data_IF_444095044504
#
_entry.id   IF_444095044504
#
_cell.length_a   1.000
_cell.length_b   1.000
_cell.length_c   1.000
_cell.angle_alpha   90.00
_cell.angle_beta   90.00
_cell.angle_gamma   90.00
#
_symmetry.space_group_name_H-M   'P 1'
#
loop_
_entity.id
_entity.type
_entity.pdbx_description
1 polymer ?
#
# COMPACT_ATOMS: atom_id res chain seq x y z
N UNK A 1 10.12 -2.49 -4.07
CA UNK A 1 9.91 -3.07 -5.89
C UNK A 1 11.04 -3.83 -6.59
N UNK A 2 10.78 -5.04 -6.81
CA UNK A 2 11.81 -6.44 -6.90
C UNK A 2 12.05 -5.71 -8.36
N UNK A 3 13.21 -4.70 -8.80
CA UNK A 3 13.74 -4.15 -9.82
C UNK A 3 14.13 -5.44 -10.77
N UNK A 4 13.92 -6.59 -10.58
CA UNK A 4 13.73 -7.81 -11.56
C UNK A 4 12.71 -7.76 -12.44
N UNK A 5 11.47 -7.73 -12.07
CA UNK A 5 10.24 -7.64 -12.26
C UNK A 5 10.00 -6.38 -13.54
N UNK A 6 10.38 -5.19 -13.03
CA UNK A 6 10.62 -4.21 -13.96
C UNK A 6 11.44 -4.30 -15.18
N UNK A 7 12.23 -4.47 -14.57
CA UNK A 7 13.43 -5.36 -15.84
C UNK A 7 12.74 -6.11 -16.63
N UNK A 8 11.79 -6.97 -16.57
CA UNK A 8 12.08 -8.17 -17.35
C UNK A 8 10.82 -7.30 -18.37
N UNK A 9 9.99 -6.88 -17.66
CA UNK A 9 8.86 -6.27 -18.63
C UNK A 9 9.13 -5.23 -19.64
N UNK A 10 10.11 -4.17 -19.28
CA UNK A 10 10.94 -3.45 -19.94
C UNK A 10 11.70 -3.99 -21.24
N UNK A 11 12.53 -5.30 -20.26
CA UNK A 11 13.73 -5.47 -21.63
C UNK A 11 12.88 -6.62 -22.32
N UNK A 12 11.24 -6.97 -22.15
CA UNK A 12 10.59 -7.31 -23.03
C UNK A 12 9.70 -6.57 -23.79
N UNK A 13 9.54 -4.96 -23.91
CA UNK A 13 8.65 -4.18 -24.48
C UNK A 13 9.99 -3.79 -25.33
N UNK A 14 10.91 -3.45 -24.65
CA UNK A 14 12.68 -3.40 -25.43
C UNK A 14 12.53 -3.92 -26.88
N UNK A 15 12.94 -5.59 -26.35
CA UNK A 15 13.36 -6.17 -27.30
C UNK A 15 11.88 -6.61 -28.19
N UNK A 16 10.82 -6.47 -28.53
CA UNK A 16 9.92 -6.05 -28.99
C UNK A 16 10.06 -5.31 -30.23
N UNK A 17 10.39 -3.74 -29.69
CA UNK A 17 10.22 -2.50 -30.15
C UNK A 17 11.58 -3.02 -31.17
N UNK A 18 12.72 -4.05 -30.95
CA UNK A 18 13.81 -4.12 -31.70
C UNK A 18 13.84 -4.79 -32.50
N UNK A 19 12.70 -5.78 -32.57
CA UNK A 19 12.28 -6.83 -33.24
C UNK A 19 11.60 -6.08 -34.56
N UNK A 20 10.48 -4.93 -34.02
CA UNK A 20 9.74 -4.57 -34.79
C UNK A 20 10.53 -3.55 -36.16
N UNK A 21 11.28 -2.99 -35.41
CA UNK A 21 12.43 -1.77 -35.85
C UNK A 21 13.65 -2.68 -37.05
N UNK A 22 13.78 -4.06 -36.61
CA UNK A 22 14.43 -5.03 -37.72
C UNK A 22 13.89 -5.46 -38.83
N UNK A 23 12.85 -6.01 -38.13
CA UNK A 23 12.09 -6.07 -39.73
C UNK A 23 11.02 -4.96 -40.40
N UNK A 24 11.61 -3.70 -39.91
CA UNK A 24 11.51 -2.49 -40.88
C UNK A 24 12.68 -2.27 -41.67
N UNK A 25 13.70 -2.06 -41.17
CA UNK A 25 14.80 -2.14 -41.87
C UNK A 25 15.18 -3.00 -42.93
N UNK A 26 14.73 -4.59 -42.46
CA UNK A 26 14.58 -5.51 -43.74
C UNK A 26 14.11 -5.41 -44.87
N UNK A 27 14.66 -5.67 -45.95
CA UNK A 27 13.49 -5.35 -47.59
C UNK A 27 13.32 -6.23 -47.50
N UNK A 28 12.72 -7.18 -46.43
CA UNK A 28 11.66 -8.62 -46.13
C UNK A 28 9.96 -7.89 -46.67
N UNK A 29 9.53 -8.54 -48.06
CA UNK A 29 8.13 -8.86 -48.75
C UNK A 29 7.12 -8.43 -47.55
N UNK A 30 6.34 -7.53 -47.25
CA UNK A 30 4.65 -7.32 -47.18
C UNK A 30 4.58 -8.57 -45.98
N UNK A 31 4.75 -9.94 -46.76
CA UNK A 31 3.92 -11.02 -45.98
C UNK A 31 4.95 -11.66 -45.35
N UNK A 32 6.32 -10.89 -44.70
CA UNK A 32 6.99 -11.75 -43.66
C UNK A 32 6.81 -10.80 -42.52
N UNK A 33 6.39 -9.22 -42.92
CA UNK A 33 6.34 -8.02 -41.91
C UNK A 33 5.76 -8.64 -41.20
N UNK A 34 4.07 -8.66 -41.73
CA UNK A 34 2.85 -9.58 -41.58
C UNK A 34 2.85 -10.80 -40.37
N UNK A 35 4.04 -11.86 -40.88
CA UNK A 35 3.55 -12.58 -40.03
C UNK A 35 4.21 -12.34 -38.53
N UNK A 36 5.53 -11.28 -38.90
CA UNK A 36 6.31 -10.83 -37.82
C UNK A 36 5.37 -10.14 -36.73
N UNK A 37 4.73 -9.51 -36.85
CA UNK A 37 3.37 -8.69 -36.37
C UNK A 37 2.49 -9.96 -36.50
N UNK A 38 2.07 -10.76 -36.55
CA UNK A 38 1.10 -11.68 -35.87
C UNK A 38 1.80 -12.71 -34.81
N UNK A 39 3.05 -12.70 -35.01
CA UNK A 39 3.97 -13.76 -33.62
C UNK A 39 3.98 -12.56 -32.46
N UNK A 40 4.03 -11.17 -32.76
CA UNK A 40 4.57 -10.00 -31.72
C UNK A 40 2.98 -10.22 -31.42
N UNK A 41 2.15 -10.33 -31.62
CA UNK A 41 0.54 -9.65 -31.25
C UNK A 41 0.00 -11.12 -30.54
N UNK A 42 0.53 -12.15 -30.66
CA UNK A 42 0.22 -13.53 -30.12
C UNK A 42 1.04 -13.73 -28.39
N UNK A 43 2.02 -13.84 -28.94
CA UNK A 43 2.64 -13.77 -27.74
C UNK A 43 2.56 -12.67 -26.89
N UNK A 44 2.37 -11.16 -27.11
CA UNK A 44 1.98 -10.30 -26.15
C UNK A 44 0.71 -10.93 -25.56
N UNK A 45 -0.34 -11.22 -26.33
CA UNK A 45 -1.57 -12.24 -25.64
C UNK A 45 -1.34 -13.18 -25.07
N UNK A 46 -0.80 -13.92 -25.16
CA UNK A 46 -0.87 -15.31 -24.64
C UNK A 46 0.13 -15.12 -23.03
N UNK A 47 1.10 -14.28 -22.98
CA UNK A 47 1.81 -13.11 -21.78
C UNK A 47 0.77 -12.73 -20.84
N UNK A 48 0.13 -11.65 -21.44
CA UNK A 48 -0.75 -10.81 -20.53
C UNK A 48 -1.41 -11.30 -19.09
N UNK A 49 -2.28 -12.85 -20.16
CA UNK A 49 -2.88 -13.64 -18.47
C UNK A 49 -2.21 -13.86 -17.39
N UNK A 50 -1.01 -14.19 -17.95
CA UNK A 50 0.24 -14.49 -16.75
C UNK A 50 0.83 -13.73 -16.02
N UNK A 51 0.78 -12.13 -16.83
CA UNK A 51 1.77 -11.07 -15.70
C UNK A 51 0.56 -10.03 -15.25
N UNK A 52 -0.51 -10.07 -15.32
CA UNK A 52 -1.61 -9.87 -14.29
C UNK A 52 -1.94 -10.22 -13.19
N UNK A 53 -1.80 -11.60 -13.18
CA UNK A 53 -2.57 -12.41 -12.04
C UNK A 53 -1.17 -12.32 -10.78
N UNK A 54 0.24 -12.31 -11.38
CA UNK A 54 1.22 -12.36 -10.38
C UNK A 54 1.77 -10.62 -10.30
N UNK A 55 1.07 -9.85 -10.75
CA UNK A 55 1.28 -8.19 -10.33
C UNK A 55 0.07 -8.08 -9.33
N UNK A 56 -0.81 -8.88 -9.80
CA UNK A 56 -2.11 -8.61 -8.76
C UNK A 56 -1.98 -9.29 -7.57
N UNK A 57 -1.02 -10.79 -7.46
CA UNK A 57 -0.86 -11.18 -5.68
C UNK A 57 0.17 -10.56 -5.36
N UNK A 58 0.93 -10.12 -6.04
CA UNK A 58 2.43 -9.25 -5.30
C UNK A 58 1.92 -7.55 -4.72
N UNK A 59 1.22 -6.80 -5.60
CA UNK A 59 0.25 -5.80 -5.08
C UNK A 59 -0.77 -6.49 -3.99
N UNK A 60 -1.71 -7.39 -3.66
CA UNK A 60 -2.69 -7.77 -2.59
C UNK A 60 -1.40 -7.87 -1.44
N UNK A 61 -0.54 -9.05 -1.71
CA UNK A 61 0.45 -9.07 -0.72
C UNK A 61 0.58 -8.11 0.09
N UNK A 62 1.02 -6.89 -0.62
CA UNK A 62 1.96 -5.95 -0.11
C UNK A 62 0.44 -4.63 -0.08
N UNK A 63 -0.36 -4.92 -0.28
CA UNK A 63 -1.62 -3.99 -0.02
C UNK A 63 -2.44 -4.63 1.52
N UNK A 64 -2.74 -5.60 1.42
CA UNK A 64 -3.00 -6.50 2.82
C UNK A 64 -2.06 -6.14 3.36
N UNK A 65 -2.40 -5.02 4.71
CA UNK A 65 -2.49 -4.98 6.03
C UNK A 65 -3.05 -5.43 6.45
N UNK A 66 -3.20 -6.99 7.29
CA UNK A 66 -4.74 -7.71 8.20
C UNK A 66 -4.35 -7.74 9.64
N UNK A 67 -5.04 -7.98 10.44
CA UNK A 67 -5.04 -8.01 11.90
C UNK A 67 -3.66 -8.93 12.21
N UNK A 68 -2.96 -10.06 11.51
CA UNK A 68 -1.68 -10.47 11.74
C UNK A 68 -0.24 -9.99 11.72
N UNK A 69 -0.66 -8.37 11.24
CA UNK A 69 0.52 -7.94 11.00
C UNK A 69 0.55 -6.80 12.01
N UNK A 70 -0.57 -6.69 12.70
CA UNK A 70 -0.64 -5.45 14.46
C UNK A 70 0.31 -6.16 15.02
N UNK A 71 0.65 -5.12 15.69
CA UNK A 71 1.84 -5.22 17.22
C UNK A 71 0.80 -6.07 18.02
N UNK A 72 1.13 -6.67 19.03
CA UNK A 72 0.33 -7.14 19.76
C UNK A 72 1.43 -6.98 21.27
N UNK A 73 0.75 -5.76 22.02
CA UNK A 73 1.60 -6.04 23.49
C UNK A 73 1.48 -7.12 24.23
N UNK A 74 2.86 -7.37 24.69
CA UNK A 74 2.99 -8.52 25.39
C UNK A 74 3.26 -9.77 25.54
N UNK A 75 3.37 -10.23 23.53
CA UNK A 75 3.43 -11.52 23.54
C UNK A 75 4.85 -11.56 23.09
N UNK A 76 5.87 -12.47 23.02
CA UNK A 76 6.96 -13.34 22.57
C UNK A 76 6.54 -14.14 21.68
N UNK A 77 5.21 -14.17 20.88
CA UNK A 77 4.83 -14.85 20.14
C UNK A 77 5.40 -14.48 18.76
N UNK A 78 6.41 -15.20 17.70
CA UNK A 78 7.04 -14.84 16.58
C UNK A 78 6.10 -14.57 15.50
N UNK A 79 4.61 -14.15 15.82
CA UNK A 79 3.72 -14.16 14.30
C UNK A 79 3.43 -12.70 14.42
N UNK A 80 3.83 -12.02 15.35
CA UNK A 80 4.15 -10.21 15.14
C UNK A 80 4.79 -10.27 13.88
N UNK A 81 4.82 -9.48 12.98
CA UNK A 81 5.73 -9.22 11.86
C UNK A 81 6.35 -8.11 12.03
N UNK A 82 5.99 -7.33 13.65
CA UNK A 82 6.89 -6.09 14.08
C UNK A 82 7.60 -6.42 14.66
N UNK A 83 8.19 -5.26 15.51
CA UNK A 83 8.87 -4.86 16.55
C UNK A 83 8.58 -3.20 17.33
N UNK A 84 8.58 -3.24 18.74
CA UNK A 84 8.25 -2.50 19.29
C UNK A 84 8.43 -1.98 20.56
N UNK A 85 8.79 -0.97 21.21
CA UNK A 85 9.55 -0.91 22.27
C UNK A 85 8.56 0.45 23.09
N UNK A 86 8.15 0.13 24.66
CA UNK A 86 7.48 1.45 24.86
C UNK A 86 6.05 1.79 24.33
N UNK A 87 5.38 0.88 23.54
CA UNK A 87 3.91 0.78 22.69
C UNK A 87 3.05 1.13 23.95
N UNK A 88 2.48 2.29 23.27
CA UNK A 88 0.95 2.74 24.41
C UNK A 88 -0.05 3.14 23.27
N UNK A 89 -1.47 2.70 23.40
CA UNK A 89 -2.58 3.52 22.47
C UNK A 89 -3.39 3.45 23.41
N UNK A 90 -4.17 4.60 23.46
CA UNK A 90 -4.91 5.56 24.23
C UNK A 90 -5.98 6.04 23.24
N UNK A 91 -7.07 5.71 24.32
CA UNK A 91 -8.56 6.15 23.28
C UNK A 91 -9.26 6.87 24.17
N UNK A 92 -8.89 8.21 23.76
CA UNK A 92 -10.09 9.13 24.78
C UNK A 92 -10.68 10.17 24.30
N UNK A 93 -12.01 10.23 23.88
CA UNK A 93 -13.00 11.01 23.37
C UNK A 93 -12.95 11.10 22.27
N UNK A 94 -13.12 9.68 21.73
CA UNK A 94 -12.87 9.58 20.38
C UNK A 94 -11.57 10.10 19.47
N UNK A 95 -10.30 10.37 20.51
CA UNK A 95 -9.20 10.35 19.94
C UNK A 95 -8.35 9.42 20.02
N UNK A 96 -7.65 9.11 19.03
CA UNK A 96 -6.83 7.37 19.07
C UNK A 96 -4.89 8.39 19.44
N UNK A 97 -4.12 8.07 20.36
CA UNK A 97 -3.29 8.58 20.99
C UNK A 97 -2.75 7.53 21.01
N UNK A 98 -0.92 7.56 20.14
CA UNK A 98 -0.24 6.76 20.26
C UNK A 98 1.18 6.57 20.80
N UNK A 99 2.02 6.59 21.61
CA UNK A 99 3.29 6.83 22.16
C UNK A 99 4.09 5.63 21.99
N UNK A 100 5.51 6.02 21.20
CA UNK A 100 6.52 5.18 21.28
C UNK A 100 7.87 5.45 21.49
N UNK A 101 8.54 4.92 22.08
CA UNK A 101 10.33 4.46 22.35
C UNK A 101 10.72 4.31 20.82
N UNK A 102 10.29 3.08 20.58
CA UNK A 102 10.46 2.24 18.94
C UNK A 102 9.56 1.45 18.73
N UNK A 103 9.26 1.73 17.31
CA UNK A 103 8.35 1.29 16.46
C UNK A 103 8.34 0.90 15.08
N UNK A 104 8.83 -0.32 14.37
CA UNK A 104 8.29 -1.18 13.33
C UNK A 104 7.33 -1.83 13.33
N UNK A 105 6.11 -1.43 13.49
CA UNK A 105 5.32 -2.63 12.95
C UNK A 105 3.80 -1.53 12.56
N UNK A 106 2.83 -2.59 12.45
CA UNK A 106 1.67 -1.82 12.35
C UNK A 106 0.66 -1.43 13.91
N UNK A 107 -0.51 -0.65 13.47
CA UNK A 107 -0.92 -0.67 15.19
C UNK A 107 -2.70 -0.35 14.19
N UNK A 108 -3.83 -0.64 15.00
CA UNK A 108 -4.59 -0.42 14.28
C UNK A 108 -5.77 -0.06 15.39
N UNK A 109 -6.89 0.52 14.89
CA UNK A 109 -8.32 1.10 15.39
C UNK A 109 -9.41 1.14 15.29
N UNK A 110 -10.36 0.66 15.31
CA UNK A 110 -11.94 0.49 14.75
C UNK A 110 -12.62 1.74 15.04
N UNK A 111 -12.60 2.52 14.32
CA UNK A 111 -13.07 3.58 14.61
C UNK A 111 -14.83 3.92 13.62
N UNK A 112 -15.68 4.61 14.51
CA UNK A 112 -16.54 5.10 13.53
C UNK A 112 -16.87 6.85 13.06
N UNK A 113 -16.67 6.57 11.20
CA UNK A 113 -16.17 8.25 11.35
C UNK A 113 -17.13 9.33 11.49
N UNK A 114 -16.43 10.15 11.45
CA UNK A 114 -17.91 11.14 12.05
C UNK A 114 -18.21 12.05 11.56
N UNK A 115 -19.23 12.54 11.70
CA UNK A 115 -20.26 13.80 10.92
C UNK A 115 -19.70 14.53 9.80
N UNK A 116 -19.17 15.17 10.27
CA UNK A 116 -18.22 15.64 9.49
C UNK A 116 -17.14 15.08 8.39
N UNK A 117 -17.37 13.78 8.19
CA UNK A 117 -16.09 13.41 7.37
C UNK A 117 -15.19 12.96 7.35
N UNK A 118 -14.65 13.77 8.33
CA UNK A 118 -13.01 14.53 8.55
C UNK A 118 -12.14 13.75 9.51
N UNK A 119 -11.11 13.40 9.74
CA UNK A 119 -10.14 13.12 10.65
C UNK A 119 -9.06 14.34 10.42
N UNK A 120 -7.96 14.73 11.53
CA UNK A 120 -6.91 15.01 11.27
C UNK A 120 -5.99 13.94 12.40
N UNK A 121 -5.09 14.00 11.21
CA UNK A 121 -3.56 12.86 12.41
C UNK A 121 -2.36 14.02 11.97
N UNK A 122 -1.76 13.81 13.31
CA UNK A 122 -0.52 14.75 14.31
C UNK A 122 0.15 13.95 14.07
N UNK A 123 1.43 13.60 13.31
CA UNK A 123 2.20 12.72 13.63
C UNK A 123 3.76 13.68 14.46
N UNK A 124 4.08 13.05 15.16
CA UNK A 124 5.65 13.52 16.04
C UNK A 124 6.57 12.33 15.96
N UNK A 125 7.70 12.26 15.57
CA UNK A 125 8.30 11.42 15.77
C UNK A 125 9.74 12.12 15.23
N UNK A 126 10.70 11.22 15.74
CA UNK A 126 12.27 11.86 15.56
C UNK A 126 13.64 11.01 14.82
N UNK A 127 12.58 9.51 14.46
CA UNK A 127 13.08 9.30 13.03
C UNK A 127 11.87 8.19 12.41
N UNK A 128 12.56 7.55 11.06
CA UNK A 128 11.36 6.54 10.60
C UNK A 128 10.75 7.20 9.25
N UNK A 129 9.28 6.48 9.02
CA UNK A 129 8.62 7.06 8.70
C UNK A 129 7.23 6.48 8.79
N UNK A 130 5.75 7.15 9.23
CA UNK A 130 4.81 6.19 9.05
C UNK A 130 4.10 6.71 8.34
N UNK A 131 3.06 5.82 7.86
CA UNK A 131 1.29 6.18 6.91
C UNK A 131 0.23 5.49 7.67
N UNK A 132 -0.96 6.34 7.54
CA UNK A 132 -2.20 5.85 7.72
C UNK A 132 -2.65 5.18 6.79
N UNK A 133 -3.24 4.01 6.67
CA UNK A 133 -4.55 3.47 5.70
C UNK A 133 -5.25 2.92 6.61
N UNK A 134 -6.56 3.39 5.61
CA UNK A 134 -8.16 3.53 6.09
C UNK A 134 -8.44 1.65 5.68
N UNK A 135 -9.48 1.46 5.52
CA UNK A 135 -10.07 0.28 4.77
C UNK A 135 -11.85 -0.28 5.79
N UNK A 136 -12.48 -0.19 4.72
CA UNK A 136 -13.92 -0.55 5.12
C UNK A 136 -14.73 -1.80 4.24
N UNK A 137 -15.25 -2.57 5.11
CA UNK A 137 -15.74 -3.61 4.39
C UNK A 137 -14.65 -5.31 4.25
N UNK A 138 -15.61 -6.51 4.18
CA UNK A 138 -14.60 -7.56 3.59
C UNK A 138 -14.07 -7.51 2.33
N UNK A 139 -15.02 -8.12 1.37
CA UNK A 139 -13.96 -8.58 -0.06
C UNK A 139 -14.42 -7.71 -1.06
N UNK A 140 -15.02 -6.43 -0.79
CA UNK A 140 -14.25 -5.18 -1.45
C UNK A 140 -14.04 -3.79 -0.96
N UNK A 141 -12.30 -4.14 -0.45
CA UNK A 141 -11.55 -2.95 0.55
C UNK A 141 -11.38 -1.87 -0.26
N UNK A 142 -12.51 -1.19 -0.15
CA UNK A 142 -12.16 0.42 -0.58
C UNK A 142 -10.78 0.71 0.24
N UNK A 143 -9.32 0.99 0.08
CA UNK A 143 -7.89 1.16 0.80
C UNK A 143 -7.75 2.93 0.17
N UNK A 144 -7.55 3.92 1.32
CA UNK A 144 -6.69 4.98 1.11
C UNK A 144 -5.46 4.71 2.01
N UNK A 145 -4.43 5.10 1.52
CA UNK A 145 -3.04 4.99 2.37
C UNK A 145 -2.75 6.98 2.29
N UNK A 146 -2.34 7.23 3.58
CA UNK A 146 -2.20 8.55 3.43
C UNK A 146 -0.56 8.76 4.20
N UNK A 147 0.33 8.98 3.78
CA UNK A 147 2.15 8.97 4.30
C UNK A 147 2.11 10.01 5.39
N UNK A 148 2.27 9.91 6.51
CA UNK A 148 2.53 10.91 7.32
C UNK A 148 3.89 11.49 7.93
N UNK A 149 3.95 12.97 7.33
CA UNK A 149 5.46 13.69 7.97
C UNK A 149 5.07 13.94 9.46
N UNK A 150 6.12 13.75 9.99
CA UNK A 150 6.59 14.32 11.26
C UNK A 150 6.05 15.61 11.24
N UNK A 151 5.90 16.37 12.52
CA UNK A 151 5.36 17.48 12.28
C UNK A 151 4.11 18.66 11.71
N UNK A 152 4.20 17.85 10.48
CA UNK A 152 2.74 18.65 9.56
C UNK A 152 1.19 17.29 10.16
N UNK A 153 0.67 18.77 10.41
CA UNK A 153 -0.73 18.27 10.52
C UNK A 153 -1.52 17.59 9.05
N UNK A 154 -2.16 16.62 9.06
CA UNK A 154 -2.95 15.88 7.93
C UNK A 154 -4.21 15.88 7.83
N UNK A 155 -4.87 16.65 7.55
CA UNK A 155 -6.66 16.45 7.31
C UNK A 155 -6.52 15.28 6.37
N UNK A 156 -7.58 14.56 6.72
CA UNK A 156 -8.19 13.38 6.06
C UNK A 156 -9.35 12.96 5.72
N UNK A 157 -10.02 13.38 4.20
CA UNK A 157 -11.53 12.70 3.71
C UNK A 157 -11.81 11.62 3.98
N UNK A 158 -12.77 11.59 4.96
CA UNK A 158 -13.25 9.58 4.79
C UNK A 158 -14.78 9.93 4.55
N UNK A 159 -15.41 11.34 4.35
CA UNK A 159 -17.02 11.96 3.58
C UNK A 159 -17.23 10.56 2.86
N UNK A 160 -16.53 9.50 1.67
CA UNK A 160 -17.03 8.91 0.84
C UNK A 160 -17.31 7.26 1.85
N UNK A 161 -16.80 7.09 2.73
CA UNK A 161 -16.86 5.86 3.56
C UNK A 161 -18.54 5.66 4.07
N UNK A 162 -18.38 4.39 4.02
CA UNK A 162 -19.88 4.57 5.01
C UNK A 162 -20.24 4.55 6.34
N UNK A 163 -20.71 5.98 6.74
CA UNK A 163 -20.69 6.26 7.57
C UNK A 163 -21.82 5.66 9.02
N UNK A 164 -22.30 4.39 8.45
CA UNK A 164 -23.18 3.39 9.30
C UNK A 164 -22.18 2.65 9.42
N UNK A 165 -20.79 2.01 9.30
CA UNK A 165 -20.23 1.23 9.27
C UNK A 165 -18.65 1.53 9.87
N UNK A 166 -17.77 0.86 10.64
CA UNK A 166 -16.36 0.86 11.42
C UNK A 166 -15.64 0.80 10.06
N UNK A 167 -14.48 1.86 10.31
CA UNK A 167 -13.49 1.97 9.74
C UNK A 167 -12.67 0.95 10.48
N UNK A 168 -11.49 0.71 9.78
CA UNK A 168 -10.58 -0.02 10.40
C UNK A 168 -9.23 1.15 9.82
N UNK A 169 -8.47 2.36 10.97
CA UNK A 169 -7.79 2.80 10.71
C UNK A 169 -5.90 1.88 11.18
N UNK A 170 -5.06 2.09 10.16
CA UNK A 170 -4.14 0.97 10.53
C UNK A 170 -2.59 1.92 10.12
N UNK A 171 -1.85 2.29 11.78
CA UNK A 171 -0.88 3.10 11.55
C UNK A 171 0.38 2.43 11.13
N UNK A 172 0.56 2.34 10.22
CA UNK A 172 2.09 1.52 9.60
C UNK A 172 3.11 2.55 10.09
N UNK A 173 4.23 2.27 11.06
CA UNK A 173 5.17 2.74 10.97
C UNK A 173 6.63 1.30 10.97
N UNK A 174 7.37 2.42 10.06
CA UNK A 174 8.41 1.88 10.09
C UNK A 174 9.92 2.87 10.28
N UNK A 175 10.97 1.78 11.44
CA UNK A 175 11.99 2.41 11.63
C UNK A 175 12.02 3.16 12.62
N UNK A 176 10.30 3.62 13.58
CA UNK A 176 10.05 4.92 14.39
C UNK A 176 10.76 4.63 15.58
N UNK A 177 10.88 6.25 15.87
CA UNK A 177 11.94 6.46 17.28
C UNK A 177 11.13 7.36 17.81
N UNK A 178 10.98 7.36 19.52
CA UNK A 178 10.24 8.68 20.49
C UNK A 178 9.08 9.42 19.59
N UNK A 179 8.25 8.63 18.79
CA UNK A 179 7.08 8.93 18.67
C UNK A 179 5.51 9.27 19.22
N UNK A 180 5.01 10.21 19.22
CA UNK A 180 3.79 10.56 19.67
C UNK A 180 2.61 10.88 17.83
N UNK A 181 1.55 10.03 17.86
CA UNK A 181 0.30 10.35 16.75
C UNK A 181 -0.64 10.42 17.43
N UNK A 182 -0.92 11.54 17.24
CA UNK A 182 -2.46 11.64 17.46
C UNK A 182 -4.13 11.64 16.74
N UNK A 183 -4.24 10.84 15.96
CA UNK A 183 -5.57 11.17 15.57
C UNK A 183 -6.96 11.56 16.32
N UNK A 184 -7.81 12.56 15.21
CA UNK A 184 -8.49 13.13 16.36
C UNK A 184 -9.94 13.66 14.95
N UNK A 185 -10.84 13.23 15.53
CA UNK A 185 -12.20 13.17 14.65
C UNK A 185 -12.98 15.01 14.29
N UNK A 186 -12.67 15.24 13.10
CA UNK A 186 -13.46 16.48 13.00
C UNK A 186 -14.78 16.50 13.29
N UNK A 187 -14.95 17.88 14.17
CA UNK A 187 -16.64 17.38 14.69
C UNK A 187 -17.42 18.58 13.84
#
# INVERSE_FOLDING_TARGET
MDFKIFTFTFCAVFALILILQSIQKTKANARTRWIGFCIAWVLTLAFAPLVCPAARSILWDREHIGVEYAYIKGNFSNDSHGTGQAVFQMETDSNWNITFDKLNSTLFWYFMPPESGKITVMPTFTAGTASLKITQGGESFAIQKVPLTSGEEVSVDISAWNPREEIVLWLVVSHGENGNITVTPVK
#
